data_IF_131946023724
#
_entry.id   IF_131946023724
#
_cell.length_a   1.000
_cell.length_b   1.000
_cell.length_c   1.000
_cell.angle_alpha   90.00
_cell.angle_beta   90.00
_cell.angle_gamma   90.00
#
_symmetry.space_group_name_H-M   'P 1'
#
loop_
_entity.id
_entity.type
_entity.pdbx_description
1 polymer ?
#
# COMPACT_ATOMS: atom_id res chain seq x y z
N UNK A 1 -33.95 -34.03 -16.01
CA UNK A 1 -32.27 -33.32 -14.84
C UNK A 1 -31.53 -32.46 -15.29
N UNK A 2 -32.13 -31.06 -14.75
CA UNK A 2 -32.24 -29.77 -14.77
C UNK A 2 -31.54 -28.87 -14.05
N UNK A 3 -31.89 -29.20 -12.78
CA UNK A 3 -31.79 -28.51 -11.22
C UNK A 3 -30.76 -28.42 -10.47
N UNK A 4 -29.81 -29.46 -11.19
CA UNK A 4 -28.84 -29.86 -10.33
C UNK A 4 -27.36 -28.84 -10.96
N UNK A 5 -27.55 -27.83 -12.24
CA UNK A 5 -26.44 -27.08 -12.30
C UNK A 5 -27.07 -25.73 -12.21
N UNK A 6 -28.20 -25.21 -12.05
CA UNK A 6 -28.48 -23.66 -11.34
C UNK A 6 -27.76 -23.44 -9.88
N UNK A 7 -27.49 -24.42 -9.07
CA UNK A 7 -26.94 -24.16 -8.07
C UNK A 7 -25.09 -24.44 -7.83
N UNK A 8 -24.56 -24.41 -8.49
CA UNK A 8 -23.25 -24.20 -8.93
C UNK A 8 -23.05 -23.14 -9.50
N UNK A 9 -24.27 -22.32 -10.69
CA UNK A 9 -23.76 -21.05 -11.09
C UNK A 9 -23.91 -20.14 -10.25
N UNK A 10 -25.51 -20.70 -9.57
CA UNK A 10 -25.40 -19.21 -8.61
C UNK A 10 -24.35 -19.22 -7.43
N UNK A 11 -23.85 -20.07 -7.21
CA UNK A 11 -22.83 -19.98 -6.01
C UNK A 11 -21.56 -19.14 -6.58
N UNK A 12 -20.96 -19.90 -8.28
CA UNK A 12 -20.09 -18.98 -8.70
C UNK A 12 -20.55 -17.34 -9.24
N UNK A 13 -21.48 -17.20 -9.38
CA UNK A 13 -22.37 -15.71 -9.85
C UNK A 13 -21.91 -15.05 -8.50
N UNK A 14 -22.34 -16.03 -7.03
CA UNK A 14 -21.88 -14.84 -5.82
C UNK A 14 -20.39 -14.89 -5.55
N UNK A 15 -19.67 -15.54 -5.64
CA UNK A 15 -18.88 -15.91 -5.62
C UNK A 15 -17.42 -14.60 -6.28
N UNK A 16 -18.12 -14.32 -7.72
CA UNK A 16 -17.47 -13.61 -8.21
C UNK A 16 -17.75 -12.08 -8.02
N UNK A 17 -18.94 -11.69 -7.42
CA UNK A 17 -19.53 -10.55 -7.36
C UNK A 17 -19.27 -10.21 -5.70
N UNK A 18 -18.34 -11.32 -4.61
CA UNK A 18 -17.42 -11.26 -3.67
C UNK A 18 -16.55 -10.75 -3.53
N UNK A 19 -15.99 -11.28 -4.92
CA UNK A 19 -14.69 -10.97 -5.48
C UNK A 19 -14.24 -9.66 -5.74
N UNK A 20 -15.48 -8.88 -6.65
CA UNK A 20 -15.67 -7.95 -7.46
C UNK A 20 -15.76 -6.43 -6.05
N UNK A 21 -16.42 -6.99 -5.19
CA UNK A 21 -16.90 -6.11 -4.31
C UNK A 21 -15.47 -6.06 -3.30
N UNK A 22 -14.81 -7.21 -2.98
CA UNK A 22 -13.35 -7.64 -2.20
C UNK A 22 -12.32 -6.40 -2.84
N UNK A 23 -12.08 -6.09 -4.26
CA UNK A 23 -10.81 -6.23 -4.69
C UNK A 23 -11.35 -4.90 -5.27
N UNK A 24 -12.52 -3.83 -4.99
CA UNK A 24 -13.26 -2.53 -5.56
C UNK A 24 -11.86 -1.59 -5.27
N UNK A 25 -11.57 -0.92 -6.49
CA UNK A 25 -10.16 0.32 -6.28
C UNK A 25 -11.39 0.95 -5.54
N UNK A 26 -10.18 2.18 -4.41
CA UNK A 26 -10.68 2.77 -3.35
C UNK A 26 -9.58 3.46 -3.02
N UNK A 27 -9.94 4.79 -2.75
CA UNK A 27 -8.86 5.85 -1.92
C UNK A 27 -7.74 5.16 -0.90
N UNK A 28 -6.62 5.42 -0.62
CA UNK A 28 -5.86 5.15 0.28
C UNK A 28 -6.63 5.24 1.53
N UNK A 29 -7.22 6.60 2.01
CA UNK A 29 -7.86 7.24 3.14
C UNK A 29 -8.86 6.32 3.30
N UNK A 30 -9.61 5.56 2.29
CA UNK A 30 -10.94 4.80 3.31
C UNK A 30 -10.55 3.34 3.04
N UNK A 31 -9.22 2.66 3.05
CA UNK A 31 -8.60 1.61 2.80
C UNK A 31 -7.92 1.57 4.52
N UNK A 32 -7.25 2.69 4.77
CA UNK A 32 -6.52 2.89 5.59
C UNK A 32 -7.35 3.79 6.78
N UNK A 33 -8.39 4.25 6.18
CA UNK A 33 -9.25 5.14 7.56
C UNK A 33 -8.19 6.17 8.46
N UNK A 34 -7.35 7.18 7.44
CA UNK A 34 -6.46 7.54 7.83
C UNK A 34 -6.14 9.00 6.49
N UNK A 35 -6.32 10.13 6.35
CA UNK A 35 -6.26 11.13 5.81
C UNK A 35 -4.69 11.39 5.54
N UNK A 36 -3.67 10.61 5.01
CA UNK A 36 -2.65 11.09 4.67
C UNK A 36 -1.89 12.05 4.29
N UNK A 37 -2.53 13.67 3.75
CA UNK A 37 -2.59 14.41 3.43
C UNK A 37 -2.41 15.61 4.99
N UNK A 38 -2.69 14.71 6.23
CA UNK A 38 -2.59 15.47 7.68
C UNK A 38 -1.58 14.64 8.04
N UNK A 39 -0.56 14.18 7.69
CA UNK A 39 0.94 13.19 7.97
C UNK A 39 1.92 15.10 7.99
N UNK A 40 2.55 14.76 9.28
CA UNK A 40 3.88 15.84 9.47
C UNK A 40 4.98 15.19 9.36
N UNK A 41 5.31 14.41 8.50
CA UNK A 41 6.35 13.62 8.05
C UNK A 41 5.71 12.43 7.41
N UNK A 42 6.78 12.65 6.24
CA UNK A 42 6.99 10.81 4.99
C UNK A 42 8.56 9.89 5.68
N UNK A 43 8.95 9.06 5.88
CA UNK A 43 9.99 8.55 6.08
C UNK A 43 10.16 7.07 5.90
N UNK A 44 10.87 6.64 5.01
CA UNK A 44 11.06 4.97 5.20
C UNK A 44 12.60 4.55 4.84
N UNK A 45 12.43 3.83 3.55
CA UNK A 45 13.71 3.07 3.35
C UNK A 45 13.51 2.89 1.54
N UNK A 46 14.62 3.24 0.95
CA UNK A 46 14.65 2.86 -0.54
C UNK A 46 15.71 1.92 -0.58
N UNK A 47 15.77 1.00 -1.48
CA UNK A 47 17.06 0.43 -2.11
C UNK A 47 16.84 -0.14 -3.47
N UNK A 48 18.06 -0.02 -4.59
CA UNK A 48 18.22 -0.40 -5.60
C UNK A 48 19.25 -0.92 -6.00
N UNK A 49 19.22 -2.32 -6.74
CA UNK A 49 19.98 -2.95 -6.81
C UNK A 49 21.26 -2.10 -8.02
N UNK A 50 22.75 -2.16 -7.83
CA UNK A 50 23.31 -2.84 -7.18
C UNK A 50 23.58 -2.60 -5.95
N UNK A 51 23.26 -1.57 -5.22
CA UNK A 51 23.08 -0.74 -3.80
C UNK A 51 23.37 -2.15 -2.73
N UNK A 52 24.11 -1.84 -1.70
CA UNK A 52 24.14 -2.90 -0.53
C UNK A 52 23.31 -3.09 0.06
N UNK A 53 22.96 -1.65 0.61
CA UNK A 53 22.38 -1.45 1.77
C UNK A 53 21.33 -0.39 1.40
N UNK A 54 20.46 -0.53 2.68
CA UNK A 54 18.73 0.65 2.40
C UNK A 54 19.30 1.73 2.29
N UNK A 55 18.83 2.60 1.97
CA UNK A 55 19.11 4.01 1.94
C UNK A 55 17.55 4.46 3.18
N UNK A 56 18.08 5.33 4.24
CA UNK A 56 17.18 5.53 4.70
C UNK A 56 16.79 7.42 4.20
N UNK A 57 15.42 7.32 4.04
CA UNK A 57 14.98 9.00 4.58
C UNK A 57 13.71 9.19 5.06
N UNK A 58 13.87 10.60 5.13
CA UNK A 58 13.11 11.24 6.34
C UNK A 58 12.26 13.01 5.66
N UNK A 59 11.25 13.28 5.36
CA UNK A 59 11.04 14.36 4.80
C UNK A 59 10.02 15.01 5.47
N UNK A 60 10.13 16.09 6.24
CA UNK A 60 9.07 16.91 7.29
C UNK A 60 8.00 17.02 6.61
N UNK A 61 7.17 18.05 6.53
CA UNK A 61 5.91 18.24 6.38
C UNK A 61 6.42 19.54 5.69
N UNK A 62 7.11 20.38 5.80
CA UNK A 62 7.78 21.50 4.76
C UNK A 62 8.76 21.28 3.78
N UNK A 63 8.96 20.02 3.58
CA UNK A 63 9.67 19.16 2.32
C UNK A 63 8.52 19.17 1.00
N UNK A 64 8.56 19.61 0.05
CA UNK A 64 8.37 19.81 -1.41
C UNK A 64 7.82 18.03 -1.68
N UNK A 65 8.99 17.15 -1.16
CA UNK A 65 8.62 15.98 -1.14
C UNK A 65 7.30 15.04 -0.44
N UNK A 66 7.33 15.59 0.41
CA UNK A 66 5.89 14.98 1.52
C UNK A 66 4.98 15.24 0.69
N UNK A 67 4.51 16.56 0.19
CA UNK A 67 3.46 17.15 -0.41
C UNK A 67 3.12 16.42 -2.09
N UNK A 68 4.77 16.19 -2.73
CA UNK A 68 4.08 15.47 -3.06
C UNK A 68 3.88 14.05 -3.17
N UNK A 69 4.06 13.26 -2.61
CA UNK A 69 4.22 11.86 -2.04
C UNK A 69 2.30 11.71 -1.58
N UNK A 70 2.04 12.40 -0.77
CA UNK A 70 0.79 12.28 0.27
C UNK A 70 -0.05 12.50 -1.06
N UNK A 71 0.13 13.47 -2.21
CA UNK A 71 -0.78 13.77 -3.59
C UNK A 71 -1.08 12.81 -4.11
N UNK A 72 0.28 12.04 -4.68
CA UNK A 72 0.22 11.18 -5.44
C UNK A 72 -0.05 9.52 -4.90
N UNK A 73 -0.20 9.71 -3.26
CA UNK A 73 -1.03 8.43 -3.17
C UNK A 73 -2.30 8.71 -2.81
N UNK A 74 -2.84 10.28 -2.62
CA UNK A 74 -4.24 9.99 -2.42
C UNK A 74 -4.78 10.26 -3.64
N UNK A 75 -4.95 10.68 -5.01
CA UNK A 75 -5.10 10.38 -6.48
C UNK A 75 -5.15 8.75 -6.88
N UNK A 76 -4.22 8.18 -6.39
CA UNK A 76 -4.13 6.80 -6.79
C UNK A 76 -5.73 6.04 -5.88
N UNK A 77 -5.99 4.67 -7.15
CA UNK A 77 -6.95 3.75 -6.49
C UNK A 77 -6.22 2.47 -6.33
N UNK A 78 -6.52 1.77 -5.21
CA UNK A 78 -5.96 1.05 -4.77
C UNK A 78 -6.85 -0.75 -4.75
N UNK A 79 -6.40 -1.59 -5.05
CA UNK A 79 -7.60 -2.74 -4.86
C UNK A 79 -6.89 -3.81 -4.01
N UNK A 80 -7.47 -4.45 -3.35
CA UNK A 80 -6.85 -5.35 -2.27
C UNK A 80 -6.75 -6.36 -3.29
N UNK A 81 -5.77 -7.44 -3.24
CA UNK A 81 -5.67 -8.66 -3.75
C UNK A 81 -6.42 -9.50 -3.09
N UNK A 82 -6.99 -10.69 -4.40
CA UNK A 82 -7.69 -11.91 -3.39
C UNK A 82 -6.54 -12.90 -2.67
N UNK A 83 -5.21 -12.77 -3.04
CA UNK A 83 -4.65 -13.51 -2.67
C UNK A 83 -4.25 -13.37 0.09
N UNK A 84 -4.94 -12.13 -0.19
CA UNK A 84 -5.46 -11.90 0.84
C UNK A 84 -5.91 -12.84 1.55
N UNK A 85 -6.77 -13.74 0.99
CA UNK A 85 -7.65 -14.47 1.60
C UNK A 85 -7.31 -15.88 1.90
N UNK A 86 -6.13 -16.10 1.26
CA UNK A 86 -5.20 -17.03 1.77
C UNK A 86 -4.00 -17.01 2.85
N UNK A 87 -4.14 -18.10 3.74
CA UNK A 87 -2.56 -17.52 4.63
C UNK A 87 -1.23 -17.28 3.59
N UNK A 88 -0.86 -15.77 4.31
CA UNK A 88 0.57 -15.50 3.89
C UNK A 88 1.49 -16.32 3.86
N UNK A 89 2.19 -16.23 3.05
CA UNK A 89 3.92 -17.08 3.19
C UNK A 89 4.79 -16.04 2.96
N UNK A 90 6.20 -16.24 3.17
CA UNK A 90 6.80 -15.68 2.83
C UNK A 90 7.24 -15.67 1.39
N UNK A 91 8.06 -14.22 1.11
CA UNK A 91 8.19 -13.89 -0.15
C UNK A 91 9.48 -13.90 -0.38
N UNK A 92 10.32 -14.52 -1.72
CA UNK A 92 11.58 -14.41 -2.25
C UNK A 92 11.97 -13.83 -3.06
N UNK A 93 12.60 -13.15 -3.35
CA UNK A 93 12.76 -12.44 -4.76
C UNK A 93 14.69 -12.46 -4.94
N UNK A 94 14.67 -13.01 -6.14
CA UNK A 94 16.48 -13.50 -6.19
C UNK A 94 16.39 -11.74 -7.23
N UNK A 95 17.04 -10.88 -6.67
CA UNK A 95 17.73 -9.70 -7.21
C UNK A 95 18.59 -9.50 -8.19
N UNK A 96 18.25 -8.80 -9.58
CA UNK A 96 18.82 -8.42 -10.91
C UNK A 96 18.49 -6.81 -10.53
N UNK A 97 19.68 -6.54 -11.91
CA UNK A 97 19.91 -5.06 -11.88
C UNK A 97 19.05 -4.03 -12.49
N UNK A 98 18.80 -3.11 -11.37
CA UNK A 98 17.89 -2.34 -11.45
C UNK A 98 16.94 -2.74 -10.86
N UNK A 99 16.57 -3.56 -10.04
CA UNK A 99 15.75 -3.93 -9.23
C UNK A 99 15.43 -3.02 -7.94
N UNK A 100 14.07 -2.51 -7.74
CA UNK A 100 14.53 -1.61 -6.50
C UNK A 100 13.39 -2.25 -5.49
N UNK A 101 13.15 -1.27 -4.14
CA UNK A 101 11.98 -1.63 -3.17
C UNK A 101 12.00 -0.16 -2.49
N UNK A 102 10.75 -0.15 -2.25
CA UNK A 102 10.94 0.96 -1.10
C UNK A 102 9.61 0.60 0.49
N UNK A 103 9.89 1.10 1.29
CA UNK A 103 9.02 1.44 2.11
C UNK A 103 9.01 3.14 2.24
N UNK A 104 7.46 3.63 2.47
CA UNK A 104 6.91 4.61 2.44
C UNK A 104 5.88 4.80 3.77
N UNK A 105 5.93 5.34 4.91
CA UNK A 105 5.36 5.12 6.02
C UNK A 105 5.42 6.73 6.29
N UNK A 106 3.76 6.99 6.81
CA UNK A 106 3.12 8.64 7.00
C UNK A 106 3.20 8.58 8.79
N UNK A 107 3.73 9.47 8.76
CA UNK A 107 3.71 10.05 10.31
C UNK A 107 2.49 11.40 10.25
N UNK A 108 1.73 10.96 11.56
CA UNK A 108 1.04 11.73 12.09
C UNK A 108 0.99 11.81 13.29
N UNK A 109 0.72 13.14 13.83
CA UNK A 109 0.46 13.74 15.52
C UNK A 109 0.07 12.90 16.08
N UNK A 110 -0.66 12.93 17.02
CA UNK A 110 -2.01 12.95 17.89
C UNK A 110 -2.90 12.91 17.20
N UNK A 111 -3.56 11.53 17.20
CA UNK A 111 -4.78 11.23 16.13
C UNK A 111 -5.41 10.38 16.63
N UNK A 112 -6.93 10.81 16.41
CA UNK A 112 -7.94 9.72 17.25
C UNK A 112 -8.38 8.96 16.15
N UNK A 113 -8.19 7.73 16.11
CA UNK A 113 -8.01 5.86 15.78
C UNK A 113 -10.04 6.31 15.57
N UNK A 114 -10.59 5.57 14.62
CA UNK A 114 -11.72 5.31 14.45
C UNK A 114 -12.10 4.36 15.82
N UNK A 115 -11.40 3.16 16.21
CA UNK A 115 -11.50 2.89 17.75
C UNK A 115 -11.41 3.60 18.74
N UNK A 116 -11.56 4.85 18.87
CA UNK A 116 -11.16 5.68 20.08
C UNK A 116 -10.51 5.71 20.97
N UNK A 117 -9.52 4.77 19.98
CA UNK A 117 -7.76 5.60 20.78
C UNK A 117 -7.32 6.61 20.50
N UNK A 118 -6.27 7.18 21.33
CA UNK A 118 -5.35 8.65 20.23
C UNK A 118 -3.76 8.07 20.19
N UNK A 119 -2.72 8.06 18.87
CA UNK A 119 -1.97 7.59 19.31
C UNK A 119 -1.37 8.44 18.19
N UNK A 120 0.24 8.60 18.22
CA UNK A 120 1.12 9.17 17.66
C UNK A 120 2.40 8.66 16.86
N UNK A 121 2.54 8.49 15.55
CA UNK A 121 3.74 8.25 14.95
C UNK A 121 2.84 7.30 13.73
N UNK A 122 3.88 6.07 13.29
CA UNK A 122 3.32 5.82 11.61
C UNK A 122 1.91 5.00 11.82
N UNK A 123 1.08 5.62 10.78
CA UNK A 123 -0.19 5.23 10.72
C UNK A 123 -0.43 4.47 9.59
N UNK A 124 -0.02 4.42 8.34
CA UNK A 124 -0.19 4.00 6.72
C UNK A 124 1.08 3.85 6.55
N UNK A 125 1.85 2.58 6.72
CA UNK A 125 2.74 2.32 5.44
C UNK A 125 2.61 1.43 4.61
N UNK A 126 3.28 1.99 3.26
CA UNK A 126 2.90 1.27 1.43
C UNK A 126 4.44 0.54 1.47
N UNK A 127 4.65 -0.45 1.07
CA UNK A 127 5.77 -0.97 1.16
C UNK A 127 6.03 -1.51 -0.35
N UNK A 128 6.46 -1.87 -1.41
CA UNK A 128 7.04 -2.44 -2.63
C UNK A 128 8.09 -3.35 -2.54
N UNK A 129 7.94 -4.73 -2.56
CA UNK A 129 9.09 -5.41 -2.57
C UNK A 129 8.99 -5.88 -3.82
N UNK A 130 9.69 -5.66 -4.78
CA UNK A 130 9.91 -5.47 -6.06
C UNK A 130 9.13 -5.89 -6.73
N UNK A 131 7.71 -4.90 -7.14
CA UNK A 131 6.63 -5.02 -7.67
C UNK A 131 5.39 -5.47 -6.63
N UNK A 132 5.95 -6.24 -5.32
CA UNK A 132 4.53 -6.43 -4.86
C UNK A 132 4.23 -5.11 -3.69
N UNK A 133 3.00 -4.65 -4.08
CA UNK A 133 2.37 -4.05 -3.15
C UNK A 133 1.60 -4.59 -1.62
N UNK A 134 2.01 -3.69 -0.97
CA UNK A 134 1.52 -4.20 0.54
C UNK A 134 1.08 -2.97 1.58
N UNK A 135 0.21 -2.89 1.92
CA UNK A 135 -0.28 -1.54 2.75
C UNK A 135 -0.40 -1.88 4.04
N UNK A 136 0.59 -1.25 5.02
CA UNK A 136 0.13 -2.09 6.63
C UNK A 136 -0.93 -0.80 6.92
N UNK A 137 -1.62 -1.23 8.18
CA UNK A 137 -2.12 -0.27 9.09
C UNK A 137 -1.92 -0.40 11.01
N UNK A 138 -1.32 0.71 11.25
CA UNK A 138 -0.81 0.81 12.82
C UNK A 138 -2.14 0.41 13.39
N UNK A 139 -3.47 1.00 13.36
CA UNK A 139 -4.55 0.60 14.50
C UNK A 139 -4.76 -0.56 14.57
N UNK A 140 -4.93 -1.43 13.78
CA UNK A 140 -5.36 -3.03 13.76
C UNK A 140 -3.82 -3.65 13.43
N UNK A 141 -2.89 -3.14 13.24
CA UNK A 141 -1.90 -4.02 13.28
C UNK A 141 -1.72 -4.94 11.62
N UNK A 142 -2.85 -4.72 11.11
CA UNK A 142 -3.17 -5.55 9.47
C UNK A 142 -1.85 -5.19 8.44
N UNK A 143 -1.53 -5.82 7.87
CA UNK A 143 -1.04 -5.92 6.45
C UNK A 143 -1.92 -6.93 5.27
N UNK A 144 -1.82 -5.83 3.92
CA UNK A 144 -2.39 -6.83 2.80
C UNK A 144 -2.07 -6.56 1.73
N UNK A 145 -1.82 -7.33 0.69
CA UNK A 145 -1.11 -7.29 -0.11
C UNK A 145 -2.40 -6.31 -1.17
N UNK A 146 -2.16 -5.26 -2.33
CA UNK A 146 -2.58 -4.49 -2.92
C UNK A 146 -2.04 -4.11 -4.37
N UNK A 147 -2.83 -3.64 -5.27
CA UNK A 147 -2.31 -3.31 -6.52
C UNK A 147 -3.26 -2.24 -6.42
N UNK A 148 -2.21 -1.05 -7.44
CA UNK A 148 -2.82 0.40 -7.81
C UNK A 148 -3.12 -0.02 -9.65
N UNK A 149 -3.86 1.17 -10.11
CA UNK A 149 -3.61 1.49 -11.63
C UNK A 149 -2.22 1.53 -11.89
N UNK A 150 -2.01 1.75 -13.02
CA UNK A 150 -0.43 1.56 -13.61
C UNK A 150 0.98 1.57 -12.66
N UNK A 151 0.61 0.30 -12.35
CA UNK A 151 1.45 0.22 -10.96
C UNK A 151 3.02 0.56 -11.20
N UNK A 152 3.79 -0.27 -12.39
CA UNK A 152 4.82 0.09 -12.65
C UNK A 152 5.23 1.44 -12.72
N UNK A 153 4.36 2.18 -13.22
CA UNK A 153 4.64 3.93 -13.17
C UNK A 153 4.73 4.44 -11.95
N UNK A 154 3.85 3.76 -11.37
CA UNK A 154 3.55 4.78 -9.81
C UNK A 154 4.86 4.58 -9.07
N UNK A 155 5.15 2.98 -9.36
CA UNK A 155 6.14 3.00 -7.82
C UNK A 155 7.85 2.82 -8.29
N UNK A 156 7.74 3.34 -9.63
CA UNK A 156 8.80 4.18 -10.24
C UNK A 156 8.75 5.67 -9.49
N UNK A 157 7.86 6.39 -10.03
CA UNK A 157 7.85 7.07 -9.58
C UNK A 157 7.78 7.86 -7.94
N UNK A 158 7.24 7.26 -7.33
CA UNK A 158 7.53 7.15 -6.07
C UNK A 158 8.64 6.39 -5.44
N UNK A 159 9.61 5.99 -6.00
CA UNK A 159 11.31 5.59 -5.85
C UNK A 159 11.60 7.16 -6.18
N UNK A 160 11.41 7.44 -7.85
CA UNK A 160 12.32 8.67 -8.06
C UNK A 160 12.27 9.78 -6.81
N UNK A 161 10.76 10.05 -6.07
CA UNK A 161 10.50 11.09 -5.27
C UNK A 161 11.21 10.69 -3.83
N UNK A 162 11.38 9.53 -3.44
CA UNK A 162 12.16 8.95 -2.17
C UNK A 162 13.57 8.95 -2.89
N UNK A 163 14.16 8.55 -3.97
CA UNK A 163 15.49 8.44 -3.94
C UNK A 163 16.39 10.20 -4.51
N UNK A 164 16.25 11.30 -4.51
CA UNK A 164 15.95 12.65 -4.90
C UNK A 164 17.06 13.04 -3.50
N UNK A 165 17.97 13.49 -4.16
CA UNK A 165 18.88 14.45 -3.54
C UNK A 165 17.95 15.54 -2.85
N UNK A 166 18.20 16.24 -1.28
CA UNK A 166 17.87 17.21 -0.95
C UNK A 166 18.16 18.35 -1.64
#
# INVERSE_FOLDING_TARGET
MKKKWFLPLGILAVLVLAALIYTRPMPLEALCEADVTQCQSVFGYHFRAPQAEDTRFEFPADDARCAQLTELFTQQKFRRSLANLLPQGGTTHRTQDGDFRWEVGFCFDETDFPDGSTGKGVFVQCRNFFGKMQLFRAYDGKAFRCTVQDQDAFLQQVYGIISSEP
#
